data_IF_831652455946
#
_entry.id   IF_831652455946
#
_cell.length_a   1.000
_cell.length_b   1.000
_cell.length_c   1.000
_cell.angle_alpha   90.00
_cell.angle_beta   90.00
_cell.angle_gamma   90.00
#
_symmetry.space_group_name_H-M   'P 1'
#
loop_
_entity.id
_entity.type
_entity.pdbx_description
1 polymer ?
#
# COMPACT_ATOMS: atom_id res chain seq x y z
N UNK A 1 -21.49 -9.22 11.98
CA UNK A 1 -19.58 -8.88 12.24
C UNK A 1 -19.94 -7.55 11.65
N UNK A 2 -19.67 -6.44 12.24
CA UNK A 2 -19.81 -4.74 12.14
C UNK A 2 -19.51 -4.56 10.60
N UNK A 3 -20.51 -3.54 9.84
CA UNK A 3 -19.82 -3.05 8.66
C UNK A 3 -19.95 -4.30 7.26
N UNK A 4 -20.27 -5.40 7.60
CA UNK A 4 -20.61 -6.46 6.70
C UNK A 4 -21.75 -6.81 6.07
N UNK A 5 -21.97 -7.37 5.45
CA UNK A 5 -23.58 -8.20 5.15
C UNK A 5 -23.08 -9.94 5.41
N UNK A 6 -23.95 -10.61 5.88
CA UNK A 6 -23.73 -11.60 6.15
C UNK A 6 -23.26 -12.63 5.22
N UNK A 7 -23.60 -12.54 3.91
CA UNK A 7 -23.22 -13.21 2.53
C UNK A 7 -21.84 -12.52 2.53
N UNK A 8 -21.71 -11.36 2.29
CA UNK A 8 -20.23 -11.16 2.24
C UNK A 8 -19.31 -11.83 3.20
N UNK A 9 -19.15 -11.73 4.54
CA UNK A 9 -18.73 -12.49 5.42
C UNK A 9 -18.54 -14.25 5.15
N UNK A 10 -19.81 -14.82 4.74
CA UNK A 10 -19.90 -16.27 4.48
C UNK A 10 -18.62 -16.44 3.17
N UNK A 11 -18.79 -15.52 2.10
CA UNK A 11 -18.02 -15.84 0.98
C UNK A 11 -16.18 -15.40 1.84
N UNK A 12 -16.18 -14.32 2.25
CA UNK A 12 -14.72 -14.27 3.04
C UNK A 12 -14.06 -15.63 3.72
N UNK A 13 -15.23 -16.19 4.30
CA UNK A 13 -14.63 -17.20 5.33
C UNK A 13 -14.28 -18.26 4.07
N UNK A 14 -15.29 -18.60 3.10
CA UNK A 14 -15.22 -19.35 2.38
C UNK A 14 -13.72 -19.14 1.55
N UNK A 15 -13.67 -18.88 1.10
CA UNK A 15 -12.39 -18.19 0.53
C UNK A 15 -11.17 -18.20 1.24
N UNK A 16 -10.91 -17.58 2.59
CA UNK A 16 -9.89 -17.95 3.03
C UNK A 16 -9.24 -19.49 3.53
N UNK A 17 -10.63 -20.27 3.92
CA UNK A 17 -10.13 -21.97 3.69
C UNK A 17 -10.18 -22.47 2.74
N UNK A 18 -10.14 -21.74 1.32
CA UNK A 18 -10.48 -22.99 0.35
C UNK A 18 -8.61 -22.12 -0.36
N UNK A 19 -8.29 -21.11 -0.33
CA UNK A 19 -7.15 -20.53 -0.88
C UNK A 19 -5.89 -21.40 -0.21
N UNK A 20 -4.37 -20.94 -1.19
CA UNK A 20 -3.38 -21.51 -0.48
C UNK A 20 -2.63 -20.85 0.65
N UNK A 21 -1.68 -21.09 0.98
CA UNK A 21 -1.36 -20.46 2.33
C UNK A 21 -0.59 -18.61 1.95
N UNK A 22 -0.14 -18.67 0.88
CA UNK A 22 0.08 -17.49 -0.14
C UNK A 22 -0.88 -16.37 0.32
N UNK A 23 -2.06 -16.93 -0.95
CA UNK A 23 -3.35 -16.04 -0.84
C UNK A 23 -3.74 -15.64 0.43
N UNK A 24 -3.88 -16.47 1.49
CA UNK A 24 -4.47 -16.50 2.70
C UNK A 24 -3.71 -15.39 3.47
N UNK A 25 -2.48 -15.55 3.19
CA UNK A 25 -1.40 -14.34 4.18
C UNK A 25 -2.08 -12.94 3.50
N UNK A 26 -1.97 -12.77 2.20
CA UNK A 26 -2.39 -11.64 1.29
C UNK A 26 -3.61 -11.03 2.07
N UNK A 27 -4.77 -12.03 1.91
CA UNK A 27 -6.15 -11.52 2.36
C UNK A 27 -6.13 -11.27 4.41
N UNK A 28 -4.97 -11.37 5.07
CA UNK A 28 -4.24 -10.92 6.44
C UNK A 28 -4.16 -9.97 6.57
N UNK A 29 -2.84 -10.08 5.59
CA UNK A 29 -2.01 -8.88 5.78
C UNK A 29 -1.86 -8.36 4.54
N UNK A 30 -2.75 -7.31 3.78
CA UNK A 30 -2.66 -6.83 2.84
C UNK A 30 -1.07 -6.23 2.43
N UNK A 31 -1.10 -6.76 0.94
CA UNK A 31 0.74 -5.31 0.46
C UNK A 31 0.74 -4.52 0.01
N UNK A 32 1.31 -3.69 0.14
CA UNK A 32 1.48 -1.85 0.03
C UNK A 32 2.85 -1.80 -0.54
N UNK A 33 2.44 -1.17 -1.99
CA UNK A 33 3.95 -1.07 -3.25
C UNK A 33 3.54 0.88 -2.82
N UNK A 34 4.97 0.95 -3.31
CA UNK A 34 5.48 2.34 -3.24
C UNK A 34 5.92 3.18 -4.42
N UNK A 35 4.98 3.80 -5.42
CA UNK A 35 5.94 4.33 -6.26
C UNK A 35 6.51 5.56 -6.73
N UNK A 36 7.57 6.00 -6.67
CA UNK A 36 8.40 7.91 -6.78
C UNK A 36 8.99 7.46 -7.98
N UNK A 37 9.00 8.52 -8.37
CA UNK A 37 9.95 8.78 -9.86
C UNK A 37 11.51 8.64 -9.40
N UNK A 38 11.59 9.15 -8.06
CA UNK A 38 13.17 8.89 -7.12
C UNK A 38 13.73 7.70 -7.07
N UNK A 39 12.85 6.56 -7.26
CA UNK A 39 13.24 5.14 -6.58
C UNK A 39 12.67 3.79 -7.33
N UNK A 40 12.81 2.91 -7.63
CA UNK A 40 12.46 2.08 -8.42
C UNK A 40 10.98 1.96 -6.41
N UNK A 41 10.25 0.76 -7.36
CA UNK A 41 8.96 0.57 -6.58
C UNK A 41 9.28 -0.36 -5.35
N UNK A 42 8.82 0.17 -4.00
CA UNK A 42 9.13 -0.47 -2.69
C UNK A 42 8.25 -1.04 -1.88
N UNK A 43 8.42 -1.93 -1.47
CA UNK A 43 7.27 -2.48 -0.08
C UNK A 43 7.44 -1.02 1.01
N UNK A 44 5.79 -0.99 1.43
CA UNK A 44 5.52 0.08 1.90
C UNK A 44 4.77 -0.55 3.18
N UNK A 45 4.81 0.74 4.44
CA UNK A 45 4.03 -0.20 5.43
C UNK A 45 3.11 -0.09 5.52
N UNK A 46 1.60 -0.52 6.17
CA UNK A 46 0.41 -0.18 5.93
C UNK A 46 -0.13 0.86 6.98
N UNK A 47 0.08 1.85 6.91
CA UNK A 47 0.39 3.32 7.30
C UNK A 47 0.02 4.43 7.35
N UNK A 48 -0.31 5.22 7.42
CA UNK A 48 -0.85 6.82 7.07
C UNK A 48 0.46 7.28 6.60
N UNK A 49 1.57 7.05 7.56
CA UNK A 49 3.34 7.49 7.35
C UNK A 49 3.42 7.48 6.25
N UNK A 50 3.12 6.20 5.52
CA UNK A 50 3.46 5.80 3.89
C UNK A 50 3.15 6.59 2.69
N UNK A 51 1.92 7.58 3.02
CA UNK A 51 0.98 8.55 2.05
C UNK A 51 2.27 9.51 2.07
N UNK A 52 2.30 9.56 0.77
CA UNK A 52 2.53 11.20 0.42
C UNK A 52 2.61 11.75 -1.01
N UNK A 53 2.55 13.13 -0.94
CA UNK A 53 1.80 13.83 -2.22
C UNK A 53 2.48 13.07 -3.46
N UNK A 54 4.02 13.31 -3.30
CA UNK A 54 4.74 12.58 -5.06
C UNK A 54 4.50 11.01 -5.29
N UNK A 55 4.02 10.27 -4.60
CA UNK A 55 4.09 8.96 -4.61
C UNK A 55 2.48 8.55 -4.89
N UNK A 56 2.58 7.30 -5.67
CA UNK A 56 1.55 6.32 -6.16
C UNK A 56 1.98 5.20 -5.30
N UNK A 57 0.38 4.84 -4.57
CA UNK A 57 0.36 3.54 -3.44
C UNK A 57 -0.48 2.84 -4.05
N UNK A 58 -0.02 1.27 -4.39
CA UNK A 58 -0.32 0.31 -4.80
C UNK A 58 -0.81 -0.32 -3.50
N UNK A 59 -1.97 -0.47 -3.17
CA UNK A 59 -2.80 -1.87 -1.84
C UNK A 59 -3.63 -3.33 -2.72
N UNK A 60 -2.80 -3.63 -2.40
CA UNK A 60 -3.36 -5.16 -2.87
C UNK A 60 -3.80 -5.93 -1.45
N UNK A 61 -5.00 -6.11 -1.55
CA UNK A 61 -5.63 -6.95 -0.07
C UNK A 61 -7.05 -8.06 -0.61
N UNK A 62 -5.75 -8.54 -1.73
CA UNK A 62 -6.76 -9.88 -2.35
C UNK A 62 -7.89 -9.94 -2.77
N UNK A 63 -9.37 -9.39 -2.10
CA UNK A 63 -10.45 -8.91 -2.63
C UNK A 63 -10.36 -7.90 -3.20
N UNK A 64 -9.46 -7.05 -3.46
CA UNK A 64 -9.68 -5.61 -3.62
C UNK A 64 -7.92 -5.04 -3.86
N UNK A 65 -7.63 -4.10 -5.31
CA UNK A 65 -6.47 -3.58 -5.33
C UNK A 65 -6.95 -2.15 -5.79
N UNK A 66 -6.46 -1.55 -4.90
CA UNK A 66 -6.43 -0.27 -4.86
C UNK A 66 -5.30 0.74 -5.43
N UNK A 67 -5.20 1.41 -5.93
CA UNK A 67 -4.69 2.80 -6.73
C UNK A 67 -4.38 3.94 -6.03
N UNK A 68 -4.02 4.46 -4.82
CA UNK A 68 -3.67 5.28 -4.50
C UNK A 68 -2.71 7.18 -5.21
N UNK A 69 -3.23 8.06 -5.46
CA UNK A 69 -2.26 9.23 -6.48
C UNK A 69 -2.57 9.96 -5.17
N UNK A 70 -0.84 10.58 -4.80
CA UNK A 70 -0.98 11.39 -4.01
C UNK A 70 -0.85 13.09 -4.69
N UNK A 71 -1.50 13.53 -4.14
CA UNK A 71 -2.39 15.44 -4.32
C UNK A 71 -0.83 15.45 -5.83
N UNK A 72 0.00 15.57 -5.86
CA UNK A 72 0.86 16.30 -6.73
C UNK A 72 0.65 15.23 -8.26
N UNK A 73 0.62 14.25 -7.91
CA UNK A 73 0.76 13.36 -8.87
C UNK A 73 -1.04 13.38 -9.44
N UNK A 74 -1.74 13.04 -8.59
CA UNK A 74 -3.79 13.56 -9.38
C UNK A 74 -3.48 14.80 -9.92
N UNK A 75 -2.54 16.17 -9.78
CA UNK A 75 -2.52 17.19 -10.08
C UNK A 75 -2.14 17.19 -11.88
N UNK A 76 -1.05 16.76 -11.38
CA UNK A 76 -0.80 16.32 -13.06
C UNK A 76 -1.50 15.13 -13.95
N UNK A 77 -1.72 14.24 -13.41
CA UNK A 77 -2.70 13.55 -14.25
C UNK A 77 -3.73 14.28 -14.62
N UNK A 78 -4.45 15.35 -14.08
CA UNK A 78 -5.39 16.36 -14.36
C UNK A 78 -5.12 17.11 -15.11
N UNK A 79 -3.54 17.42 -14.72
CA UNK A 79 -3.24 18.38 -16.38
C UNK A 79 -2.65 17.91 -17.72
N UNK A 80 -2.93 16.50 -17.51
CA UNK A 80 -2.69 15.70 -18.59
C UNK A 80 -1.30 15.62 -18.97
N UNK A 81 -0.16 15.77 -17.79
CA UNK A 81 1.09 16.11 -18.39
C UNK A 81 1.62 14.44 -18.68
N UNK A 82 0.98 13.28 -18.54
CA UNK A 82 1.17 12.33 -19.51
C UNK A 82 0.64 11.60 -20.89
N UNK A 83 0.18 13.06 -21.29
CA UNK A 83 -0.19 12.83 -22.54
C UNK A 83 0.75 13.94 -23.91
N UNK A 84 1.38 14.44 -22.76
CA UNK A 84 2.65 15.82 -23.74
C UNK A 84 3.59 14.93 -24.47
N UNK A 85 4.28 14.97 -25.71
CA UNK A 85 5.04 14.08 -26.72
C UNK A 85 5.66 13.62 -25.97
N UNK A 86 6.49 14.65 -25.25
CA UNK A 86 7.56 14.55 -24.41
C UNK A 86 8.13 13.16 -23.54
N UNK A 87 6.77 12.93 -22.99
CA UNK A 87 6.42 11.80 -22.04
C UNK A 87 5.73 10.61 -22.51
N UNK A 88 6.06 10.47 -24.23
CA UNK A 88 5.44 9.36 -24.69
C UNK A 88 6.74 8.66 -25.17
N UNK A 89 7.96 9.56 -25.50
CA UNK A 89 8.66 8.28 -25.64
C UNK A 89 9.46 7.81 -24.17
N UNK A 90 9.12 8.12 -23.06
CA UNK A 90 9.22 7.17 -21.69
C UNK A 90 8.60 6.14 -21.55
N UNK A 91 6.87 6.46 -22.12
CA UNK A 91 6.51 5.34 -22.27
C UNK A 91 6.39 3.62 -22.99
N UNK A 92 7.05 4.07 -24.35
CA UNK A 92 7.78 3.20 -24.98
C UNK A 92 8.95 2.48 -24.78
N UNK A 93 9.84 3.19 -23.80
CA UNK A 93 10.70 2.99 -23.16
C UNK A 93 11.01 2.10 -21.89
N UNK A 94 9.41 2.42 -21.07
CA UNK A 94 8.90 1.80 -19.90
C UNK A 94 8.47 -0.09 -20.43
N UNK A 95 8.62 0.06 -21.52
CA UNK A 95 7.58 -1.29 -21.74
C UNK A 95 8.78 -2.17 -22.23
N UNK A 96 10.18 -1.64 -22.97
CA UNK A 96 11.39 -2.64 -23.07
C UNK A 96 12.23 -3.07 -21.58
N UNK A 97 11.41 -3.90 -21.02
CA UNK A 97 12.39 -4.67 -20.08
C UNK A 97 13.33 -3.99 -18.62
N UNK A 98 12.40 -4.21 -17.71
CA UNK A 98 12.97 -3.59 -16.51
C UNK A 98 14.24 -4.85 -15.69
N UNK A 99 15.25 -5.06 -15.81
CA UNK A 99 16.29 -5.32 -15.63
C UNK A 99 17.76 -5.09 -14.76
N UNK A 100 17.48 -3.77 -14.38
CA UNK A 100 18.26 -2.79 -13.79
C UNK A 100 17.90 -2.32 -12.35
N UNK A 101 17.54 -3.09 -11.40
CA UNK A 101 17.46 -3.14 -9.76
C UNK A 101 18.90 -2.34 -9.25
N UNK A 102 19.29 -1.49 -9.18
CA UNK A 102 20.49 -1.10 -8.09
C UNK A 102 19.53 -0.83 -6.47
N UNK A 103 20.15 -1.19 -5.62
CA UNK A 103 20.23 -1.12 -4.60
C UNK A 103 20.27 0.39 -3.60
N UNK A 104 19.53 0.34 -2.36
CA UNK A 104 19.75 0.90 -1.21
C UNK A 104 19.52 2.46 -0.57
N UNK A 105 19.13 2.42 0.25
CA UNK A 105 19.26 3.39 2.04
C UNK A 105 18.03 4.18 1.67
N UNK A 106 17.14 4.26 2.49
CA UNK A 106 16.50 4.87 3.77
C UNK A 106 17.15 6.23 3.92
N UNK A 107 15.47 6.90 4.44
CA UNK A 107 15.63 8.28 5.32
C UNK A 107 13.82 8.52 5.37
N UNK A 108 13.88 8.67 6.60
CA UNK A 108 12.47 8.84 6.85
C UNK A 108 11.80 10.53 6.68
N UNK A 109 11.17 10.92 6.25
CA UNK A 109 10.32 12.10 6.35
C UNK A 109 9.26 12.58 6.74
N UNK A 110 8.92 13.54 7.71
CA UNK A 110 7.34 14.27 8.59
C UNK A 110 6.31 14.58 7.48
N UNK A 111 5.56 14.10 8.46
CA UNK A 111 3.79 14.74 7.55
C UNK A 111 2.55 13.84 7.54
N UNK A 112 2.53 12.85 8.85
CA UNK A 112 1.47 11.96 9.06
C UNK A 112 -0.02 12.97 8.60
N UNK A 113 -0.36 12.91 7.52
CA UNK A 113 -2.05 12.96 7.51
C UNK A 113 -2.56 12.66 8.17
N UNK A 114 -3.19 12.89 9.37
CA UNK A 114 -3.99 12.46 10.56
C UNK A 114 -5.21 11.80 10.08
N UNK A 115 -5.57 10.45 10.43
CA UNK A 115 -6.72 9.67 9.67
C UNK A 115 -7.72 9.72 11.27
N UNK A 116 -8.45 10.08 11.54
CA UNK A 116 -9.31 9.51 12.40
C UNK A 116 -9.99 8.04 12.31
N UNK A 117 -9.03 6.99 12.93
CA UNK A 117 -9.95 5.68 12.63
C UNK A 117 -10.06 5.61 14.33
N UNK A 118 -11.46 4.46 14.52
CA UNK A 118 -11.42 3.98 15.79
C UNK A 118 -10.24 2.70 16.55
N UNK A 119 -9.46 2.54 15.44
CA UNK A 119 -8.62 1.32 15.82
C UNK A 119 -7.47 1.66 16.20
N UNK A 120 -7.12 0.80 17.15
CA UNK A 120 -6.01 0.64 17.99
C UNK A 120 -4.74 0.87 17.05
N UNK A 121 -3.68 1.22 17.17
CA UNK A 121 -2.69 1.04 15.93
C UNK A 121 -1.45 -0.13 16.30
N UNK A 122 -0.81 -0.62 15.76
CA UNK A 122 -0.29 -1.84 15.51
C UNK A 122 0.60 -1.46 16.92
N UNK A 123 1.40 -0.05 16.26
CA UNK A 123 2.40 -0.16 18.11
C UNK A 123 2.05 0.17 18.94
N UNK A 124 0.72 0.57 19.69
CA UNK A 124 -0.23 0.32 20.95
C UNK A 124 -0.38 -0.91 21.14
N UNK A 125 -0.90 -1.88 20.00
CA UNK A 125 -0.81 -3.05 20.52
C UNK A 125 -0.04 -4.17 20.62
N UNK A 126 1.28 -3.68 20.61
CA UNK A 126 2.54 -4.54 21.02
C UNK A 126 3.40 -4.16 21.74
N UNK A 127 2.91 -2.24 22.28
CA UNK A 127 3.39 -1.80 23.65
C UNK A 127 2.15 -2.48 24.67
N UNK A 128 1.02 -2.80 24.23
CA UNK A 128 0.03 -3.29 25.28
C UNK A 128 0.60 -5.22 25.71
N UNK A 129 0.95 -5.77 24.68
CA UNK A 129 1.21 -7.26 24.46
C UNK A 129 2.66 -7.30 25.34
N UNK A 130 3.44 -6.53 24.95
CA UNK A 130 5.20 -6.70 25.84
C UNK A 130 4.79 -6.05 27.34
N UNK A 131 3.91 -5.34 27.53
CA UNK A 131 3.53 -5.01 28.93
C UNK A 131 3.20 -5.92 29.65
N UNK A 132 2.01 -7.20 29.28
CA UNK A 132 1.36 -8.15 29.56
C UNK A 132 2.44 -9.37 29.74
N UNK A 133 3.05 -9.44 29.01
CA UNK A 133 3.76 -10.35 28.39
C UNK A 133 5.10 -10.62 30.01
N UNK A 134 5.51 -9.37 30.54
CA UNK A 134 6.61 -9.01 31.63
C UNK A 134 5.91 -9.30 32.72
N UNK A 135 4.62 -9.20 32.84
CA UNK A 135 3.59 -9.08 33.93
C UNK A 135 3.96 -10.75 34.89
N UNK A 136 3.92 -11.98 34.12
CA UNK A 136 4.65 -13.50 34.40
C UNK A 136 5.36 -13.45 35.37
#
# INVERSE_FOLDING_TARGET
>A
VINNSPDETAYFRMLLNRESISNSVVMIQPSLLSYSFNSPPSPALLDVASISADRILLLDAYFSVVIFHGMTIAQWRNMGYQNQPEHQARFLLAKLNPSATHNSAHEVAPGSDVIFTNDASLQIFCEHLQRLAVQS
#
